data_IF_161847978505
#
_entry.id   IF_161847978505
#
_cell.length_a   1.000
_cell.length_b   1.000
_cell.length_c   1.000
_cell.angle_alpha   90.00
_cell.angle_beta   90.00
_cell.angle_gamma   90.00
#
_symmetry.space_group_name_H-M   'P 1'
#
loop_
_entity.id
_entity.type
_entity.pdbx_description
1 polymer ?
#
# COMPACT_ATOMS: atom_id res chain seq x y z
N UNK A 1 0.52 -12.88 -14.99
CA UNK A 1 -0.54 -14.00 -15.36
C UNK A 1 -1.51 -12.99 -15.03
N UNK A 2 -2.51 -13.02 -16.37
CA UNK A 2 -3.93 -11.98 -16.30
C UNK A 2 -5.07 -12.73 -15.21
N UNK A 3 -5.37 -11.70 -14.51
CA UNK A 3 -6.16 -11.50 -13.75
C UNK A 3 -7.72 -12.19 -14.79
N UNK A 4 -8.76 -13.05 -14.06
CA UNK A 4 -9.90 -13.61 -14.86
C UNK A 4 -11.03 -12.54 -14.08
N UNK A 5 -11.76 -12.02 -14.98
CA UNK A 5 -12.82 -11.24 -14.90
C UNK A 5 -13.98 -12.23 -13.40
N UNK A 6 -13.77 -13.29 -13.45
CA UNK A 6 -14.57 -13.87 -12.22
C UNK A 6 -13.74 -13.78 -10.92
N UNK A 7 -12.39 -13.63 -10.95
CA UNK A 7 -11.10 -13.61 -10.25
C UNK A 7 -11.31 -12.19 -8.85
N UNK A 8 -11.67 -11.00 -10.52
CA UNK A 8 -11.91 -9.78 -9.54
C UNK A 8 -13.11 -9.43 -9.35
N UNK A 9 -14.33 -10.60 -9.50
CA UNK A 9 -15.45 -10.34 -8.93
C UNK A 9 -15.17 -10.86 -7.75
N UNK A 10 -14.63 -11.60 -7.55
CA UNK A 10 -14.78 -12.79 -6.11
C UNK A 10 -13.85 -11.66 -5.25
N UNK A 11 -12.82 -11.23 -5.39
CA UNK A 11 -11.87 -10.17 -5.07
C UNK A 11 -12.70 -8.66 -4.47
N UNK A 12 -13.07 -8.24 -5.20
CA UNK A 12 -14.34 -6.98 -5.38
C UNK A 12 -15.84 -7.76 -3.55
N UNK A 13 -16.36 -8.77 -4.02
CA UNK A 13 -16.84 -9.34 -3.23
C UNK A 13 -16.61 -9.77 -1.94
N UNK A 14 -15.57 -10.47 -1.71
CA UNK A 14 -14.61 -10.30 -0.58
C UNK A 14 -14.01 -9.23 -0.12
N UNK A 15 -13.32 -8.51 -0.27
CA UNK A 15 -12.90 -7.15 0.18
C UNK A 15 -13.85 -6.47 0.66
N UNK A 16 -15.46 -6.54 -0.22
CA UNK A 16 -16.39 -5.53 0.81
C UNK A 16 -16.52 -6.67 2.27
N UNK A 17 -16.66 -7.66 2.26
CA UNK A 17 -16.99 -8.59 3.27
C UNK A 17 -16.21 -8.37 4.81
N UNK A 18 -14.93 -8.13 3.75
CA UNK A 18 -13.75 -8.51 5.08
C UNK A 18 -13.48 -6.89 5.39
N UNK A 19 -13.56 -5.93 4.74
CA UNK A 19 -13.52 -4.71 5.37
C UNK A 19 -14.91 -4.46 6.11
N UNK A 20 -16.12 -4.55 5.68
CA UNK A 20 -17.02 -5.00 6.79
C UNK A 20 -16.92 -5.27 8.20
N UNK A 21 -16.33 -6.73 7.95
CA UNK A 21 -15.76 -7.27 9.37
C UNK A 21 -15.40 -6.75 10.08
N UNK A 22 -14.22 -6.39 9.41
CA UNK A 22 -13.24 -5.37 10.50
C UNK A 22 -14.04 -4.01 11.18
N UNK A 23 -14.92 -3.66 10.30
CA UNK A 23 -15.41 -1.96 10.79
C UNK A 23 -16.72 -2.50 11.84
N UNK A 24 -16.84 -3.71 11.96
CA UNK A 24 -18.02 -4.63 12.93
C UNK A 24 -17.44 -4.19 14.52
N UNK A 25 -16.23 -4.22 14.39
CA UNK A 25 -15.24 -4.65 15.81
C UNK A 25 -14.39 -2.87 15.87
N UNK A 26 -13.87 -2.47 14.69
CA UNK A 26 -12.77 -1.36 15.05
C UNK A 26 -13.53 -0.25 14.62
N UNK A 27 -13.16 1.13 15.05
CA UNK A 27 -13.60 2.72 14.38
C UNK A 27 -12.41 2.49 13.48
N UNK A 28 -11.09 2.46 13.94
CA UNK A 28 -9.63 2.79 12.88
C UNK A 28 -9.80 2.67 11.99
N UNK A 29 -9.61 3.03 10.46
CA UNK A 29 -8.90 2.76 9.15
C UNK A 29 -8.15 1.79 9.03
N UNK A 30 -8.32 0.93 8.43
CA UNK A 30 -7.06 -0.05 7.87
C UNK A 30 -6.45 0.42 7.00
N UNK A 31 -5.03 0.42 8.08
CA UNK A 31 -3.39 0.05 7.71
C UNK A 31 -2.86 -1.37 7.90
N UNK A 32 -1.50 -0.83 7.16
CA UNK A 32 0.01 -1.73 7.56
C UNK A 32 -0.32 -3.06 7.47
N UNK A 33 -0.19 -3.78 8.44
CA UNK A 33 -0.38 -5.04 8.88
C UNK A 33 -1.80 -5.55 9.16
N UNK A 34 -2.68 -4.59 9.20
CA UNK A 34 -4.35 -5.15 9.00
C UNK A 34 -4.76 -5.23 7.25
N UNK A 35 -3.84 -4.49 7.08
CA UNK A 35 -4.40 -4.53 5.62
C UNK A 35 -4.14 -5.85 4.85
N UNK A 36 -3.17 -6.32 5.12
CA UNK A 36 -2.00 -7.36 5.19
C UNK A 36 -2.90 -8.78 5.39
N UNK A 37 -3.51 -8.73 6.02
CA UNK A 37 -4.39 -10.20 7.11
C UNK A 37 -5.38 -9.98 6.18
N UNK A 38 -6.34 -8.80 5.87
CA UNK A 38 -7.66 -8.65 5.11
C UNK A 38 -7.12 -9.22 3.61
N UNK A 39 -6.13 -8.68 3.08
CA UNK A 39 -5.74 -9.25 1.26
C UNK A 39 -5.75 -10.94 1.79
N UNK A 40 -5.05 -10.98 2.44
CA UNK A 40 -4.83 -12.79 2.44
C UNK A 40 -6.21 -13.55 3.10
N UNK A 41 -7.03 -12.85 3.35
CA UNK A 41 -8.50 -13.28 3.54
C UNK A 41 -9.25 -13.42 2.35
N UNK A 42 -8.82 -12.05 1.11
CA UNK A 42 -9.55 -11.89 0.73
C UNK A 42 -9.55 -12.83 -0.69
N UNK A 43 -8.09 -13.10 -0.57
CA UNK A 43 -7.73 -13.91 -1.53
C UNK A 43 -7.54 -15.53 -1.47
N UNK A 44 -7.85 -15.61 -0.12
CA UNK A 44 -8.22 -17.09 0.07
C UNK A 44 -9.65 -17.55 -0.53
N UNK A 45 -10.70 -16.46 0.28
CA UNK A 45 -11.71 -16.97 -0.16
C UNK A 45 -12.10 -16.71 -1.68
N UNK A 46 -11.74 -15.78 -2.06
CA UNK A 46 -11.57 -15.69 -3.71
C UNK A 46 -11.07 -17.18 -4.91
N UNK A 47 -10.82 -18.37 -3.78
CA UNK A 47 -9.74 -19.20 -4.57
C UNK A 47 -8.41 -18.89 -4.36
N UNK A 48 -7.85 -17.90 -4.60
CA UNK A 48 -6.05 -17.97 -4.94
C UNK A 48 -5.80 -18.57 -3.24
N UNK A 49 -4.70 -19.47 -3.80
CA UNK A 49 -3.71 -20.26 -2.84
C UNK A 49 -2.56 -19.38 -2.00
N UNK A 50 -2.70 -19.01 -0.77
CA UNK A 50 -1.66 -17.90 -0.40
C UNK A 50 0.01 -18.89 0.31
N UNK A 51 1.11 -18.79 -0.23
CA UNK A 51 1.94 -19.47 0.27
C UNK A 51 2.91 -19.06 1.57
N UNK A 52 2.56 -17.48 1.57
CA UNK A 52 3.38 -17.33 2.61
C UNK A 52 2.95 -16.00 2.96
N UNK A 53 2.94 -15.43 4.15
CA UNK A 53 2.50 -13.55 4.56
C UNK A 53 4.00 -13.16 5.63
N UNK A 54 4.14 -11.86 5.64
CA UNK A 54 5.23 -11.00 6.13
C UNK A 54 4.63 -11.58 7.65
N UNK A 55 3.07 -10.89 7.95
CA UNK A 55 2.59 -10.76 9.15
C UNK A 55 3.25 -9.53 9.77
N UNK A 56 3.04 -8.84 9.44
CA UNK A 56 3.56 -7.17 9.30
C UNK A 56 5.19 -6.57 9.93
N UNK A 57 5.71 -8.10 9.51
CA UNK A 57 7.64 -7.97 9.58
C UNK A 57 7.85 -6.74 8.33
N UNK A 58 9.25 -5.99 9.22
CA UNK A 58 9.42 -5.22 8.48
C UNK A 58 10.88 -5.70 6.93
N UNK A 59 10.29 -6.74 6.45
CA UNK A 59 11.29 -7.32 5.50
C UNK A 59 11.05 -6.69 4.53
N UNK A 60 12.09 -6.26 3.78
CA UNK A 60 11.59 -5.24 2.18
C UNK A 60 11.10 -6.37 0.96
N UNK A 61 10.57 -6.00 0.80
CA UNK A 61 10.18 -5.98 -0.51
C UNK A 61 8.44 -6.68 -0.72
N UNK A 62 8.21 -8.03 -1.25
CA UNK A 62 6.78 -8.79 -1.13
C UNK A 62 5.98 -8.88 0.20
N UNK A 63 5.13 -8.87 0.36
CA UNK A 63 4.23 -8.96 1.99
C UNK A 63 3.48 -10.48 1.58
N UNK A 64 2.60 -10.43 0.72
CA UNK A 64 1.85 -11.39 0.44
C UNK A 64 2.77 -12.51 -0.91
N UNK A 65 2.64 -14.09 -0.71
CA UNK A 65 2.91 -14.61 -2.12
C UNK A 65 1.60 -15.28 -2.16
N UNK A 66 1.43 -15.39 -3.49
CA UNK A 66 0.24 -16.16 -3.59
C UNK A 66 0.12 -16.72 -5.00
N UNK A 67 -0.82 -17.22 -5.62
CA UNK A 67 -1.37 -17.90 -6.71
C UNK A 67 -1.21 -16.83 -8.02
N UNK A 68 -1.36 -15.32 -7.68
CA UNK A 68 -2.03 -14.23 -8.44
C UNK A 68 -0.24 -13.53 -8.61
N UNK A 69 0.60 -14.09 -7.94
CA UNK A 69 1.90 -13.24 -7.85
C UNK A 69 2.21 -12.67 -6.78
N UNK A 70 3.71 -12.11 -6.33
CA UNK A 70 3.82 -10.98 -4.92
C UNK A 70 3.31 -10.27 -4.62
N UNK A 71 2.79 -9.48 -3.48
CA UNK A 71 2.45 -8.52 -3.35
C UNK A 71 3.32 -7.79 -2.45
N UNK A 72 3.36 -5.90 -2.82
CA UNK A 72 3.77 -5.85 -1.60
C UNK A 72 2.72 -4.28 -1.40
N UNK A 73 1.66 -4.93 -0.02
CA UNK A 73 0.99 -4.61 0.74
C UNK A 73 1.53 -2.61 0.74
N UNK A 74 0.44 -1.77 0.95
CA UNK A 74 0.47 -0.34 0.79
C UNK A 74 -0.66 0.11 1.31
N UNK A 75 -0.85 0.97 2.34
CA UNK A 75 -2.10 1.45 2.79
C UNK A 75 -1.77 2.94 2.66
N UNK A 76 -2.89 3.80 1.75
CA UNK A 76 -2.41 5.61 1.89
C UNK A 76 -3.89 6.28 2.45
N UNK A 77 -3.71 7.22 3.01
CA UNK A 77 -4.97 8.15 2.33
C UNK A 77 -4.37 9.37 1.80
N UNK A 78 -6.10 9.17 0.71
CA UNK A 78 -6.07 10.35 -0.22
C UNK A 78 -6.03 11.68 0.47
N UNK A 79 -5.20 12.26 -0.92
CA UNK A 79 -4.64 13.67 -0.15
C UNK A 79 -5.46 14.73 -0.28
N UNK A 80 -6.71 14.21 -0.97
CA UNK A 80 -7.36 15.53 -1.31
C UNK A 80 -8.84 14.57 -1.51
N UNK A 81 -9.99 15.09 -1.40
CA UNK A 81 -11.52 14.42 -1.77
C UNK A 81 -11.72 14.10 -3.02
N UNK A 82 -10.93 14.64 -3.87
CA UNK A 82 -10.33 14.41 -5.67
C UNK A 82 -10.66 13.03 -5.94
N UNK A 83 -9.61 12.51 -5.22
CA UNK A 83 -8.90 11.12 -4.85
C UNK A 83 -8.05 10.70 -6.24
N UNK A 84 -7.50 12.37 -6.86
CA UNK A 84 -6.64 11.96 -7.86
C UNK A 84 -5.19 11.70 -7.25
N UNK A 85 -4.56 11.86 -6.44
CA UNK A 85 -3.47 11.49 -5.75
C UNK A 85 -3.16 10.74 -4.78
N UNK A 86 -2.88 9.86 -4.91
CA UNK A 86 -1.81 8.32 -4.28
C UNK A 86 -0.50 9.05 -3.79
N UNK A 87 -0.13 9.05 -2.52
CA UNK A 87 1.39 8.89 -2.20
C UNK A 87 1.86 7.66 -1.01
N UNK A 88 2.80 6.89 -1.68
CA UNK A 88 2.67 5.69 -1.54
C UNK A 88 4.69 5.31 -0.91
N UNK A 89 4.83 5.01 0.06
CA UNK A 89 6.24 4.93 0.71
C UNK A 89 6.56 3.34 -0.25
N UNK A 90 7.83 3.49 0.06
CA UNK A 90 8.63 2.15 -0.80
C UNK A 90 10.36 1.98 -0.19
N UNK A 91 10.70 1.07 -0.43
CA UNK A 91 11.97 0.84 -0.10
C UNK A 91 13.15 2.07 0.75
N UNK A 92 13.28 1.28 2.07
CA UNK A 92 14.38 1.88 3.17
C UNK A 92 15.51 2.18 2.45
N UNK A 93 16.20 3.52 1.94
CA UNK A 93 17.36 3.08 1.50
C UNK A 93 18.60 4.04 1.85
N UNK A 94 18.54 3.98 3.21
CA UNK A 94 19.32 4.27 4.66
C UNK A 94 21.01 3.80 3.80
N UNK A 95 20.99 2.79 3.26
CA UNK A 95 21.89 2.05 2.98
C UNK A 95 22.96 2.37 2.04
N UNK A 96 22.13 3.38 0.85
CA UNK A 96 22.71 3.77 -0.51
C UNK A 96 22.84 5.26 -0.39
N UNK A 97 21.80 6.07 0.57
CA UNK A 97 22.13 7.35 0.27
C UNK A 97 20.87 7.97 1.93
N UNK A 98 21.60 9.07 2.03
CA UNK A 98 21.40 9.35 3.64
C UNK A 98 21.75 11.52 3.61
N UNK A 99 21.97 12.06 5.25
CA UNK A 99 22.30 13.55 5.14
C UNK A 99 24.03 13.24 5.03
N UNK A 100 24.58 12.68 5.55
CA UNK A 100 26.02 12.57 5.18
C UNK A 100 26.65 11.96 3.73
N UNK A 101 25.75 11.14 3.18
CA UNK A 101 25.99 10.53 2.40
C UNK A 101 25.00 10.75 0.97
N UNK A 102 24.71 11.95 0.45
CA UNK A 102 23.85 11.75 -0.55
C UNK A 102 23.51 10.51 -1.48
N UNK A 103 24.68 9.58 -2.01
CA UNK A 103 24.66 8.97 -2.86
C UNK A 103 24.69 9.38 -4.01
N UNK A 104 24.46 8.26 -5.41
CA UNK A 104 23.91 8.61 -6.43
C UNK A 104 22.82 7.89 -7.06
N UNK A 105 21.82 8.45 -8.16
CA UNK A 105 21.00 7.96 -8.27
C UNK A 105 20.92 6.54 -8.88
N UNK A 106 21.85 6.39 -9.64
CA UNK A 106 22.72 5.16 -10.74
C UNK A 106 22.48 4.01 -9.66
N UNK A 107 23.28 4.16 -8.29
CA UNK A 107 23.37 2.97 -7.09
C UNK A 107 21.92 2.80 -6.34
N UNK A 108 21.15 4.16 -6.65
CA UNK A 108 19.72 4.00 -5.65
C UNK A 108 19.30 3.36 -6.73
N UNK A 109 19.02 3.40 -7.58
CA UNK A 109 18.23 2.56 -8.68
C UNK A 109 18.29 1.38 -8.95
N UNK A 110 19.46 1.12 -8.58
CA UNK A 110 19.89 -0.31 -8.73
C UNK A 110 19.62 -1.29 -7.42
N UNK A 111 19.89 -0.20 -6.71
CA UNK A 111 19.50 -1.21 -4.91
C UNK A 111 17.63 -1.15 -4.79
N UNK A 112 16.84 -0.20 -5.76
CA UNK A 112 15.46 -0.55 -6.04
C UNK A 112 15.36 -1.35 -6.81
N UNK A 113 16.03 -1.96 -7.54
CA UNK A 113 16.19 -3.07 -8.68
C UNK A 113 16.21 -4.26 -7.90
N UNK A 114 17.31 -4.50 -7.48
CA UNK A 114 17.88 -5.52 -6.29
C UNK A 114 16.75 -6.41 -5.24
N UNK A 115 16.14 -5.02 -5.08
CA UNK A 115 14.87 -5.14 -4.32
C UNK A 115 13.71 -5.53 -4.23
N UNK A 116 13.46 -5.21 -5.48
CA UNK A 116 12.25 -5.45 -5.98
C UNK A 116 12.23 -7.24 -6.36
N UNK A 117 11.04 -8.16 -5.66
CA UNK A 117 10.93 -9.23 -5.57
C UNK A 117 9.58 -9.71 -5.64
N UNK A 118 8.81 -8.54 -5.75
CA UNK A 118 6.91 -8.30 -5.74
C UNK A 118 6.23 -8.02 -7.24
N UNK A 119 5.08 -8.74 -7.41
CA UNK A 119 5.10 -8.30 -8.86
C UNK A 119 3.89 -7.21 -8.52
N UNK A 120 3.52 -6.89 -8.00
CA UNK A 120 1.98 -5.76 -7.34
C UNK A 120 2.42 -4.79 -6.33
N UNK A 121 2.17 -3.43 -6.49
CA UNK A 121 1.54 -3.17 -5.55
C UNK A 121 0.31 -3.27 -5.29
N UNK A 122 -0.01 -3.91 -4.23
CA UNK A 122 -1.57 -4.09 -3.14
C UNK A 122 -2.01 -2.87 -2.49
N UNK A 123 -2.70 -1.90 -3.23
CA UNK A 123 -2.35 -0.55 -2.03
C UNK A 123 -4.40 -0.65 -1.71
N UNK A 124 -4.16 -0.41 -0.50
CA UNK A 124 -5.20 0.12 0.11
C UNK A 124 -5.63 2.00 -0.04
N UNK A 125 -6.21 2.40 -0.42
CA UNK A 125 -6.44 3.46 -0.43
C UNK A 125 -8.06 4.41 0.44
N UNK A 126 -7.88 4.80 1.10
CA UNK A 126 -9.05 4.93 1.66
C UNK A 126 -9.27 7.01 1.47
N UNK A 127 -10.33 7.57 2.08
CA UNK A 127 -11.06 9.02 1.87
C UNK A 127 -12.30 8.91 3.39
N UNK A 128 -11.80 9.54 4.43
CA UNK A 128 -12.24 9.63 5.74
C UNK A 128 -13.47 10.71 5.41
N UNK A 129 -14.56 10.13 5.10
CA UNK A 129 -15.60 10.99 4.83
C UNK A 129 -16.66 11.52 6.39
N UNK A 130 -17.25 12.59 5.90
CA UNK A 130 -18.21 13.02 7.37
C UNK A 130 -18.91 11.77 7.67
N UNK A 131 -19.69 12.02 9.65
CA UNK A 131 -20.38 11.25 9.63
C UNK A 131 -19.86 9.75 9.65
N UNK A 132 -18.79 9.63 10.36
CA UNK A 132 -17.78 8.19 10.63
C UNK A 132 -17.99 7.37 9.32
N UNK A 133 -17.88 7.81 8.18
CA UNK A 133 -17.94 6.59 6.86
C UNK A 133 -16.59 6.93 6.51
N UNK A 134 -16.06 5.46 5.75
CA UNK A 134 -14.87 5.88 5.27
C UNK A 134 -15.21 5.00 3.58
N UNK A 135 -14.69 5.60 2.99
CA UNK A 135 -14.61 5.35 0.89
C UNK A 135 -12.91 4.23 1.61
N UNK A 136 -13.13 3.02 0.78
CA UNK A 136 -11.77 2.52 0.91
C UNK A 136 -11.56 2.39 -0.80
N UNK A 137 -10.91 2.13 -1.63
CA UNK A 137 -10.41 1.63 -2.66
C UNK A 137 -9.09 0.61 -2.08
N UNK A 138 -9.04 -0.37 -3.48
CA UNK A 138 -8.27 -1.65 -3.55
C UNK A 138 -7.87 -1.78 -5.28
N UNK A 139 -6.21 -0.80 -4.91
CA UNK A 139 -5.73 -1.14 -6.38
C UNK A 139 -4.67 -2.14 -6.42
N UNK A 140 -4.67 -2.48 -7.41
CA UNK A 140 -3.70 -3.66 -8.03
C UNK A 140 -3.02 -2.95 -8.94
N UNK A 141 -1.53 -2.93 -8.44
CA UNK A 141 -0.49 -1.53 -9.68
C UNK A 141 0.96 -2.67 -9.95
N UNK A 142 0.62 -3.02 -11.30
CA UNK A 142 2.01 -3.64 -11.45
C UNK A 142 3.20 -3.43 -11.27
N UNK A 143 4.11 -3.63 -10.61
CA UNK A 143 5.37 -3.01 -10.05
C UNK A 143 6.58 -2.31 -11.05
N UNK A 144 6.11 -3.05 -12.49
CA UNK A 144 7.00 -2.20 -13.74
C UNK A 144 5.72 -1.68 -14.36
N UNK A 145 4.53 -0.88 -14.10
CA UNK A 145 4.14 -0.32 -14.54
C UNK A 145 4.80 1.13 -14.69
N UNK A 146 4.69 2.48 -15.80
CA UNK A 146 5.82 2.99 -15.98
C UNK A 146 5.56 4.39 -14.76
N UNK A 147 4.61 4.07 -14.51
CA UNK A 147 4.10 5.56 -13.14
C UNK A 147 5.01 5.15 -11.83
N UNK A 148 5.16 3.83 -11.75
CA UNK A 148 6.08 3.43 -10.20
C UNK A 148 7.99 3.16 -10.74
N UNK A 149 8.22 2.87 -12.33
CA UNK A 149 9.45 3.13 -11.92
C UNK A 149 10.10 3.92 -12.15
N UNK A 150 11.26 4.38 -11.29
CA UNK A 150 12.54 5.51 -11.12
C UNK A 150 13.42 5.39 -12.51
N UNK A 151 13.07 4.43 -13.36
CA UNK A 151 14.34 4.94 -14.63
C UNK A 151 12.91 5.84 -15.66
N UNK A 152 12.40 5.74 -15.22
CA UNK A 152 10.83 6.93 -16.40
C UNK A 152 11.35 8.02 -15.98
N UNK A 153 12.08 8.68 -14.96
CA UNK A 153 12.14 10.26 -14.33
C UNK A 153 13.53 10.44 -14.36
N UNK A 154 13.38 11.92 -14.97
CA UNK A 154 14.68 12.39 -14.03
C UNK A 154 14.86 13.40 -12.87
N UNK A 155 16.08 13.06 -12.44
CA UNK A 155 16.60 12.83 -11.02
C UNK A 155 17.15 14.56 -11.10
N UNK A 156 16.86 15.06 -9.60
CA UNK A 156 17.68 16.02 -9.30
C UNK A 156 17.79 16.38 -7.62
N UNK A 157 18.89 17.12 -7.21
CA UNK A 157 19.18 16.87 -5.83
C UNK A 157 17.58 18.03 -5.35
N UNK A 158 17.24 17.66 -4.17
CA UNK A 158 16.69 17.80 -3.27
C UNK A 158 17.16 19.38 -2.48
N UNK A 159 16.98 20.46 -2.57
CA UNK A 159 17.98 21.26 -1.99
C UNK A 159 17.30 22.17 -0.19
N UNK A 160 17.86 21.87 0.25
CA UNK A 160 16.85 22.21 1.42
C UNK A 160 16.95 24.51 1.15
N UNK A 161 15.44 24.92 1.87
CA UNK A 161 15.24 26.32 1.08
C UNK A 161 15.53 27.07 2.53
N UNK A 162 15.55 26.56 3.45
CA UNK A 162 15.42 27.23 5.09
C UNK A 162 16.03 26.42 6.23
N UNK A 163 16.22 27.36 7.10
CA UNK A 163 17.17 26.94 8.65
C UNK A 163 18.44 26.44 8.36
N UNK A 164 19.15 25.67 9.46
CA UNK A 164 20.02 24.70 9.27
C UNK A 164 20.64 24.00 7.87
N UNK A 165 19.64 23.63 7.06
CA UNK A 165 19.59 22.92 6.13
C UNK A 165 19.63 23.60 4.48
N UNK A 166 19.72 25.04 4.87
CA UNK A 166 19.51 25.97 3.45
C UNK A 166 21.06 25.86 2.12
N UNK A 167 20.97 25.25 1.42
CA UNK A 167 21.86 25.34 1.09
C UNK A 167 22.30 23.81 0.55
N UNK A 168 21.78 23.32 1.65
CA UNK A 168 22.24 21.50 1.70
C UNK A 168 21.80 20.66 0.71
N UNK A 169 22.00 19.71 0.15
CA UNK A 169 21.16 18.51 -0.62
C UNK A 169 20.34 17.52 0.74
N UNK A 170 19.36 17.70 0.73
CA UNK A 170 18.85 16.64 1.80
C UNK A 170 17.72 15.69 0.97
N UNK A 171 17.74 15.65 0.40
CA UNK A 171 17.36 14.51 -0.47
C UNK A 171 17.63 14.08 -2.41
N UNK A 172 16.15 13.46 -2.75
CA UNK A 172 16.50 13.45 -4.45
C UNK A 172 14.84 14.09 -4.36
N UNK A 173 14.57 14.53 -5.92
CA UNK A 173 13.62 14.64 -6.23
C UNK A 173 13.38 13.98 -7.93
N UNK A 174 12.09 14.00 -8.33
CA UNK A 174 12.34 13.73 -9.59
C UNK A 174 11.04 15.08 -10.42
N UNK A 175 11.31 14.88 -11.87
CA UNK A 175 10.45 15.86 -12.33
C UNK A 175 9.17 15.21 -12.24
N UNK A 176 8.30 16.00 -13.36
CA UNK A 176 6.98 15.18 -12.94
C UNK A 176 6.33 14.87 -14.67
N UNK A 177 6.15 13.70 -14.09
CA UNK A 177 5.50 12.91 -15.77
C UNK A 177 4.27 12.27 -15.42
N UNK A 178 3.43 13.07 -16.42
CA UNK A 178 1.63 12.40 -16.42
C UNK A 178 1.07 12.74 -14.79
N UNK A 179 0.96 14.07 -13.97
CA UNK A 179 0.78 14.29 -12.67
C UNK A 179 1.62 13.55 -11.24
N UNK A 180 2.34 12.55 -11.82
CA UNK A 180 3.47 11.88 -10.96
C UNK A 180 4.83 12.17 -10.90
N UNK A 181 5.58 11.71 -9.56
CA UNK A 181 6.44 11.90 -9.11
C UNK A 181 7.15 11.44 -8.14
N UNK A 182 8.72 11.00 -7.92
CA UNK A 182 9.26 10.30 -6.49
C UNK A 182 9.79 11.18 -6.05
N UNK A 183 10.37 11.19 -4.67
CA UNK A 183 10.98 11.76 -3.72
C UNK A 183 11.71 10.98 -2.48
N UNK A 184 13.06 11.66 -2.08
CA UNK A 184 13.16 10.62 -1.51
C UNK A 184 14.29 11.81 -0.67
N UNK A 185 13.63 11.78 0.64
CA UNK A 185 13.95 13.01 1.53
C UNK A 185 15.21 12.14 2.70
N UNK A 186 16.27 12.75 2.77
CA UNK A 186 17.28 12.48 3.68
C UNK A 186 16.75 12.37 5.28
N UNK A 187 16.68 11.37 6.02
CA UNK A 187 16.06 11.45 7.18
C UNK A 187 16.47 9.73 7.67
N UNK A 188 15.37 9.33 8.99
CA UNK A 188 16.36 7.97 9.58
C UNK A 188 15.69 6.80 8.20
N UNK A 189 15.36 6.79 7.42
CA UNK A 189 15.03 5.91 6.80
C UNK A 189 14.85 6.07 5.11
N UNK A 190 15.53 7.39 4.75
CA UNK A 190 15.63 7.75 3.64
C UNK A 190 14.69 6.98 2.68
N UNK A 191 13.56 7.42 2.70
CA UNK A 191 12.56 6.41 1.95
C UNK A 191 12.26 7.15 0.77
N UNK A 192 11.86 5.85 -0.34
CA UNK A 192 11.33 6.59 -1.49
C UNK A 192 9.54 6.62 -1.02
N UNK A 193 9.54 7.59 -1.77
CA UNK A 193 8.13 8.09 -1.70
C UNK A 193 7.47 8.38 -3.57
N UNK A 194 6.42 7.86 -3.50
CA UNK A 194 6.14 8.05 -4.99
C UNK A 194 4.34 9.18 -5.03
N UNK A 195 4.26 10.34 -5.92
CA UNK A 195 3.45 10.85 -5.74
C UNK A 195 2.49 10.29 -7.12
N UNK A 196 2.32 9.43 -7.07
CA UNK A 196 0.51 8.65 -8.20
C UNK A 196 -0.35 9.70 -8.41
N UNK A 197 -0.53 9.88 -9.76
CA UNK A 197 -1.63 11.19 -10.10
C UNK A 197 -2.42 10.14 -10.79
N UNK A 198 -3.80 9.63 -10.55
CA UNK A 198 -4.53 8.66 -10.60
C UNK A 198 -5.53 9.49 -11.63
N UNK A 199 -5.20 9.56 -12.97
CA UNK A 199 -6.36 10.05 -13.96
C UNK A 199 -7.88 8.39 -14.22
N UNK A 200 -8.90 8.88 -14.82
CA UNK A 200 -9.71 8.04 -14.50
C UNK A 200 -9.45 6.46 -15.48
N UNK A 201 -8.97 6.24 -16.47
CA UNK A 201 -8.07 5.67 -16.90
C UNK A 201 -7.76 4.53 -15.92
N UNK A 202 -6.69 4.92 -15.56
CA UNK A 202 -5.54 4.37 -14.15
C UNK A 202 -6.50 3.53 -12.88
N UNK A 203 -8.04 4.59 -12.61
CA UNK A 203 -8.54 4.16 -11.82
C UNK A 203 -9.38 2.79 -12.44
N UNK A 204 -9.85 3.12 -13.71
CA UNK A 204 -10.90 1.72 -13.75
C UNK A 204 -9.71 0.57 -14.12
N UNK A 205 -8.49 1.18 -14.24
CA UNK A 205 -7.72 -0.49 -15.13
C UNK A 205 -7.49 -0.96 -13.50
N UNK A 206 -6.87 -0.52 -12.50
CA UNK A 206 -6.20 -0.79 -11.27
C UNK A 206 -7.08 -1.16 -10.29
N UNK A 207 -8.32 -0.39 -9.99
CA UNK A 207 -9.18 -0.42 -9.29
C UNK A 207 -9.69 -2.00 -9.37
N UNK A 208 -9.58 -2.91 -8.34
CA UNK A 208 -9.93 -4.38 -8.25
C UNK A 208 -11.46 -4.22 -7.23
N UNK A 209 -11.47 -3.55 -6.59
CA UNK A 209 -12.83 -3.42 -5.18
C UNK A 209 -12.30 -1.86 -4.87
N UNK A 210 -14.09 -1.75 -4.68
CA UNK A 210 -14.19 -0.72 -3.39
C UNK A 210 -15.14 -0.81 -2.75
N UNK A 211 -15.21 0.20 -1.33
CA UNK A 211 -16.39 -0.15 -0.82
C UNK A 211 -16.56 1.33 -0.23
N UNK A 212 -17.51 1.29 0.73
CA UNK A 212 -17.82 2.53 1.38
C UNK A 212 -18.44 2.16 2.36
N UNK A 213 -18.63 2.31 4.15
CA UNK A 213 -19.22 2.12 5.07
C UNK A 213 -19.00 2.95 6.41
N UNK A 214 -19.73 2.66 7.36
CA UNK A 214 -19.85 3.62 8.76
C UNK A 214 -18.48 2.88 9.34
N UNK A 215 -17.72 3.48 10.14
CA UNK A 215 -17.18 2.96 11.30
C UNK A 215 -17.68 2.69 12.59
N UNK A 216 -18.90 2.77 12.73
CA UNK A 216 -19.54 2.52 13.78
C UNK A 216 -19.39 1.21 14.32
N UNK A 217 -18.59 0.98 15.76
CA UNK A 217 -18.33 -0.26 15.72
C UNK A 217 -19.28 -0.92 16.45
N UNK A 218 -20.41 -1.86 15.86
CA UNK A 218 -21.33 -2.56 16.23
C UNK A 218 -21.36 -3.71 17.18
N UNK A 219 -19.68 -4.42 17.54
CA UNK A 219 -19.57 -5.15 18.60
C UNK A 219 -18.56 -5.01 18.87
N UNK A 220 -18.13 -5.42 20.45
CA UNK A 220 -17.20 -5.91 21.00
C UNK A 220 -15.94 -6.45 21.08
N UNK A 221 -15.17 -6.97 21.46
CA UNK A 221 -14.05 -8.46 21.25
C UNK A 221 -14.75 -9.43 22.68
N UNK A 222 -15.49 -8.60 23.93
CA UNK A 222 -16.37 -9.35 24.70
C UNK A 222 -17.92 -10.13 23.60
N UNK A 223 -18.43 -9.06 23.09
CA UNK A 223 -20.01 -9.65 22.63
C UNK A 223 -18.81 -10.62 21.55
N UNK A 224 -18.07 -10.56 20.80
CA UNK A 224 -17.47 -11.61 19.63
C UNK A 224 -17.53 -12.49 20.33
N UNK A 225 -16.77 -12.81 21.76
CA UNK A 225 -16.64 -14.05 22.46
C UNK A 225 -17.35 -14.86 23.04
N UNK A 226 -18.28 -13.94 23.89
CA UNK A 226 -19.60 -14.89 23.70
C UNK A 226 -20.28 -15.15 22.95
N UNK A 227 -20.10 -15.01 21.62
CA UNK A 227 -20.97 -15.69 20.51
C UNK A 227 -20.34 -16.95 20.16
N UNK A 228 -19.48 -17.29 20.46
CA UNK A 228 -18.94 -18.66 20.16
C UNK A 228 -18.46 -19.42 21.69
N UNK A 229 -18.66 -20.55 21.30
CA UNK A 229 -18.47 -21.60 22.50
C UNK A 229 -17.16 -21.47 23.35
N UNK A 230 -16.54 -21.72 24.21
CA UNK A 230 -15.27 -21.93 24.89
C UNK A 230 -15.05 -22.72 24.03
N UNK A 231 -15.27 -24.04 24.34
CA UNK A 231 -15.61 -25.57 23.39
C UNK A 231 -14.98 -25.48 22.26
N UNK A 232 -15.25 -24.39 20.91
CA UNK A 232 -14.50 -24.69 19.85
C UNK A 232 -13.51 -23.90 19.59
N UNK A 233 -12.93 -23.74 20.64
CA UNK A 233 -11.72 -23.25 20.30
C UNK A 233 -10.23 -24.38 20.33
N UNK A 234 -10.39 -25.09 21.56
CA UNK A 234 -9.68 -26.01 21.58
C UNK A 234 -9.41 -27.17 20.70
N UNK A 235 -10.38 -27.67 20.00
CA UNK A 235 -10.17 -28.77 18.95
C UNK A 235 -9.75 -28.38 17.65
N UNK A 236 -8.88 -26.76 17.55
CA UNK A 236 -8.28 -27.03 16.32
C UNK A 236 -6.41 -26.30 16.23
N UNK A 237 -6.27 -27.06 17.47
CA UNK A 237 -4.34 -26.62 17.81
C UNK A 237 -3.90 -27.73 17.49
#
# INVERSE_FOLDING_TARGET
MSLTPELVTGFAMFFKKCVRGYHILNKEPIKESVWEAINTQVLLHAGCSVASQSNGSHAPGSDISSSIGNLSNKSVKYNESSRSHLCVSSYRLSAVCSASNPGNITEIIEEIKKRKNFDFYSIIAREELSGNRIHYDWFLLPSDHPIVDPTKYEWSPLVGQRGKNKGTQVGWKTNIVNGSSMSITFSMSSQLWMNICLNDELKEQYIIANTELSTQTKMDYVALADSYAEEDILENV
#
